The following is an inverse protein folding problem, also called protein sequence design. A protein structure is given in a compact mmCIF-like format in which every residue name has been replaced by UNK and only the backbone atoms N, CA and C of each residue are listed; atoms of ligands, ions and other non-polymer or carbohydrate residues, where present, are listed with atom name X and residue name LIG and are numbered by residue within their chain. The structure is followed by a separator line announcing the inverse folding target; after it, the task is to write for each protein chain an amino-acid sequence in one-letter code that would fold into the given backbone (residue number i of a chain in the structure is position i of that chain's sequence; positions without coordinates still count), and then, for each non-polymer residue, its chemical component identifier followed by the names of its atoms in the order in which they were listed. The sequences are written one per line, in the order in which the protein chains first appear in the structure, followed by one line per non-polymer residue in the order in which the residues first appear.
data_IF_263321309564
#
_entry.id   IF_263321309564
#
_cell.length_a   1.000
_cell.length_b   1.000
_cell.length_c   1.000
_cell.angle_alpha   90.00
_cell.angle_beta   90.00
_cell.angle_gamma   90.00
#
_symmetry.space_group_name_H-M   'P 1'
#
loop_
_entity.id
_entity.type
_entity.pdbx_description
1 polymer ?
#
# COMPACT_ATOMS: atom_id res chain seq x y z
N UNK A 1 31.91 18.10 6.39
CA UNK A 1 30.55 17.96 7.26
C UNK A 1 30.81 17.16 8.24
N UNK A 2 30.50 18.26 9.90
CA UNK A 2 30.71 18.13 11.08
C UNK A 2 29.95 17.02 11.58
N UNK A 3 30.30 16.19 12.42
CA UNK A 3 29.39 15.17 13.18
C UNK A 3 27.94 15.79 13.59
N UNK A 4 28.02 17.14 14.06
CA UNK A 4 27.50 17.86 14.67
C UNK A 4 25.83 18.11 13.80
N UNK A 5 26.66 18.80 12.62
CA UNK A 5 25.45 18.81 11.40
C UNK A 5 24.49 17.74 10.69
N UNK A 6 25.42 16.81 11.00
CA UNK A 6 24.64 15.50 10.86
C UNK A 6 23.67 14.73 11.64
N UNK A 7 23.53 15.35 12.85
CA UNK A 7 22.91 14.63 13.80
C UNK A 7 21.83 15.43 13.99
N UNK A 8 21.98 17.24 14.33
CA UNK A 8 21.02 18.32 13.72
C UNK A 8 20.00 17.62 12.44
N UNK A 9 20.16 17.60 11.52
CA UNK A 9 19.90 17.13 9.94
C UNK A 9 19.04 15.68 10.04
N UNK A 10 19.69 14.50 10.99
CA UNK A 10 18.90 13.56 11.47
C UNK A 10 18.04 13.74 12.25
N UNK A 11 18.04 14.61 13.55
CA UNK A 11 16.60 14.92 14.44
C UNK A 11 15.82 15.58 14.31
N UNK A 12 15.83 16.72 13.13
CA UNK A 12 14.80 17.33 12.17
C UNK A 12 14.30 16.58 11.51
N UNK A 13 14.66 15.48 10.79
CA UNK A 13 14.39 14.46 10.02
C UNK A 13 13.34 13.50 10.79
N UNK A 14 13.72 12.97 11.49
CA UNK A 14 13.29 12.21 12.54
C UNK A 14 11.91 12.94 13.62
N UNK A 15 12.13 14.44 13.52
CA UNK A 15 10.45 14.75 13.69
C UNK A 15 9.75 15.18 12.69
N UNK A 16 10.31 15.65 11.64
CA UNK A 16 9.27 15.06 10.42
C UNK A 16 8.13 14.33 10.31
N UNK A 17 9.05 13.03 10.57
CA UNK A 17 8.63 11.72 10.31
C UNK A 17 7.63 11.15 11.33
N UNK A 18 7.98 11.49 12.39
CA UNK A 18 7.20 11.14 13.67
C UNK A 18 5.93 12.14 13.59
N UNK A 19 5.77 13.38 13.12
CA UNK A 19 4.85 14.02 12.72
C UNK A 19 4.02 13.49 11.39
N UNK A 20 4.64 13.27 10.57
CA UNK A 20 3.69 12.39 9.09
C UNK A 20 3.06 11.09 9.98
N UNK A 21 3.91 10.61 10.32
CA UNK A 21 3.19 9.20 11.35
C UNK A 21 2.13 9.11 11.92
N UNK A 22 2.16 10.29 12.86
CA UNK A 22 1.09 11.22 13.81
C UNK A 22 0.10 11.02 13.03
N UNK A 23 0.00 12.13 11.90
CA UNK A 23 -0.91 12.51 10.82
C UNK A 23 -1.76 11.03 10.14
N UNK A 24 -0.96 10.40 9.65
CA UNK A 24 -1.35 8.96 9.42
C UNK A 24 -2.27 8.21 9.98
N UNK A 25 -1.48 8.03 11.52
CA UNK A 25 -2.30 7.05 12.57
C UNK A 25 -3.40 7.56 12.90
N UNK A 26 -3.86 9.33 12.87
CA UNK A 26 -5.26 9.64 12.55
C UNK A 26 -6.47 9.65 11.71
N UNK A 27 -5.30 9.40 10.58
CA UNK A 27 -6.53 9.45 9.46
C UNK A 27 -6.72 7.94 9.37
N UNK A 28 -5.93 7.04 9.04
CA UNK A 28 -5.89 5.67 9.07
C UNK A 28 -5.68 4.34 10.62
N UNK A 29 -5.59 4.93 11.08
CA UNK A 29 -5.38 4.08 12.63
C UNK A 29 -4.05 3.10 12.64
N UNK A 30 -4.00 2.55 13.85
CA UNK A 30 -2.46 2.26 14.25
C UNK A 30 -2.00 1.28 13.68
N UNK A 31 -2.77 0.02 12.60
CA UNK A 31 -2.54 -0.84 11.85
C UNK A 31 -2.72 -0.63 10.57
N UNK A 32 -3.18 0.95 9.99
CA UNK A 32 -2.73 1.29 8.73
C UNK A 32 -1.61 0.23 7.97
N UNK A 33 -1.94 -0.74 6.98
CA UNK A 33 -1.36 -1.14 5.81
C UNK A 33 -1.72 -0.44 5.04
N UNK A 34 -1.07 0.63 4.30
CA UNK A 34 -1.48 1.31 3.23
C UNK A 34 -1.81 -0.18 1.86
N UNK A 35 -2.92 -0.02 1.24
CA UNK A 35 -3.39 -1.16 0.52
C UNK A 35 -2.53 -0.80 -1.11
N UNK A 36 -1.05 -0.90 -1.28
CA UNK A 36 -0.07 -0.84 -2.04
C UNK A 36 -0.39 -2.07 -3.35
N UNK A 37 -1.52 -2.27 -3.79
CA UNK A 37 -1.77 -3.11 -4.66
C UNK A 37 -1.34 -3.02 -6.14
N UNK A 38 -0.96 -1.63 -6.09
CA UNK A 38 -0.50 -1.52 -7.60
C UNK A 38 0.95 -1.81 -7.50
N UNK A 39 1.48 -2.01 -6.13
CA UNK A 39 2.58 -2.72 -6.07
C UNK A 39 2.65 -4.24 -6.41
N UNK A 40 1.75 -4.77 -6.05
CA UNK A 40 1.84 -6.12 -5.44
C UNK A 40 1.92 -7.25 -6.86
N UNK A 41 3.40 -7.86 -6.58
CA UNK A 41 3.25 -9.30 -8.05
C UNK A 41 1.83 -10.05 -8.33
N UNK A 42 1.29 -9.65 -7.56
CA UNK A 42 -0.69 -9.93 -7.64
C UNK A 42 -1.73 -8.71 -7.99
N UNK A 43 -1.27 -7.70 -8.37
CA UNK A 43 -2.32 -7.20 -8.73
C UNK A 43 -2.18 -7.35 -10.82
N UNK A 44 -3.43 -7.37 -10.61
CA UNK A 44 -4.24 -7.21 -11.87
C UNK A 44 -5.32 -5.68 -12.43
N UNK A 45 -4.52 -5.22 -13.49
CA UNK A 45 -5.18 -4.07 -13.29
C UNK A 45 -6.01 -4.20 -14.58
N UNK A 46 -6.97 -3.44 -14.49
CA UNK A 46 -8.33 -3.33 -15.75
C UNK A 46 -8.12 -2.27 -16.96
N UNK A 47 -8.66 -2.73 -17.76
CA UNK A 47 -8.41 -1.84 -19.03
C UNK A 47 -10.01 -1.70 -19.90
N UNK A 48 -10.28 -0.89 -20.54
CA UNK A 48 -11.11 -0.54 -21.33
C UNK A 48 -10.85 -0.38 -23.05
N UNK A 49 -11.53 -0.92 -23.82
CA UNK A 49 -10.88 -0.73 -25.44
C UNK A 49 -12.12 0.40 -25.85
N UNK A 50 -11.28 1.46 -26.09
CA UNK A 50 -12.02 2.85 -26.55
C UNK A 50 -11.09 3.20 -27.74
N UNK A 51 -11.86 3.37 -29.22
CA UNK A 51 -11.39 3.11 -30.08
C UNK A 51 -10.33 2.68 -30.69
N UNK A 52 -10.20 1.15 -30.03
CA UNK A 52 -9.12 -0.03 -30.76
C UNK A 52 -8.05 0.08 -29.87
N UNK A 53 -7.96 1.12 -28.73
CA UNK A 53 -6.76 0.77 -27.89
C UNK A 53 -7.28 0.77 -26.78
N UNK A 54 -6.51 0.03 -25.49
CA UNK A 54 -6.47 -0.38 -24.30
C UNK A 54 -6.54 0.92 -23.60
N UNK A 55 -6.86 1.44 -22.87
CA UNK A 55 -7.18 2.56 -21.42
C UNK A 55 -7.14 1.88 -19.96
N UNK A 56 -6.37 2.42 -18.85
CA UNK A 56 -6.38 1.74 -17.81
C UNK A 56 -7.31 2.65 -17.20
N UNK A 57 -8.39 2.20 -16.75
CA UNK A 57 -9.42 3.01 -15.87
C UNK A 57 -8.71 2.63 -14.23
N UNK A 58 -7.51 2.75 -13.58
CA UNK A 58 -7.22 2.40 -12.44
C UNK A 58 -7.91 2.17 -11.22
N UNK A 59 -8.74 1.18 -12.27
CA UNK A 59 -9.45 0.14 -11.14
C UNK A 59 -9.01 -1.35 -11.81
N UNK A 60 -8.15 -1.88 -10.16
CA UNK A 60 -7.37 -3.26 -10.68
C UNK A 60 -8.01 -4.11 -8.96
N UNK A 61 -7.35 -5.42 -8.82
CA UNK A 61 -7.90 -6.32 -7.86
C UNK A 61 -6.36 -7.06 -7.85
N UNK A 62 -5.93 -7.02 -6.43
CA UNK A 62 -5.28 -8.47 -5.99
C UNK A 62 -5.83 -9.82 -6.52
N UNK A 63 -4.99 -10.64 -7.50
CA UNK A 63 -5.54 -11.78 -7.99
C UNK A 63 -5.82 -12.76 -6.27
N UNK A 64 -4.35 -12.93 -5.54
CA UNK A 64 -4.32 -13.09 -4.01
C UNK A 64 -5.38 -12.76 -3.13
N UNK A 65 -6.24 -12.16 -3.54
CA UNK A 65 -7.52 -11.54 -2.43
C UNK A 65 -7.76 -11.90 -0.98
N UNK A 66 -8.91 -11.94 -0.45
CA UNK A 66 -8.90 -12.24 0.96
C UNK A 66 -9.08 -13.66 1.24
N UNK A 67 -9.16 -13.81 1.96
CA UNK A 67 -9.32 -15.11 2.28
C UNK A 67 -10.49 -15.94 1.90
N UNK A 68 -11.08 -16.03 0.68
CA UNK A 68 -12.13 -16.77 0.78
C UNK A 68 -12.23 -18.03 1.37
N UNK A 69 -13.74 -18.99 1.57
CA UNK A 69 -13.61 -20.00 2.51
C UNK A 69 -13.64 -21.16 1.20
N UNK A 70 -13.25 -20.72 -0.04
CA UNK A 70 -12.42 -22.23 -0.72
C UNK A 70 -11.39 -21.54 -1.23
N UNK A 71 -10.16 -20.85 -0.32
CA UNK A 71 -8.61 -20.78 -0.78
C UNK A 71 -7.61 -22.15 0.13
N UNK A 72 -7.34 -22.43 -0.95
CA UNK A 72 -6.07 -23.31 -0.37
C UNK A 72 -5.08 -22.53 0.43
N UNK A 73 -4.70 -23.21 1.78
CA UNK A 73 -3.93 -22.14 2.91
C UNK A 73 -2.45 -22.28 2.33
N UNK A 74 -1.93 -23.10 1.24
CA UNK A 74 -0.48 -23.01 0.49
C UNK A 74 -0.67 -21.86 -0.19
N UNK A 75 -1.53 -21.60 -0.93
CA UNK A 75 -1.64 -20.31 -2.00
C UNK A 75 -0.90 -19.06 -1.58
N UNK A 76 -0.37 -18.43 -2.24
CA UNK A 76 0.70 -16.77 -2.22
C UNK A 76 -0.32 -15.96 -1.51
N UNK A 77 -0.26 -15.47 -0.30
CA UNK A 77 -1.09 -14.29 -0.57
C UNK A 77 -0.51 -12.81 -0.31
N UNK A 78 -1.03 -11.93 -1.13
CA UNK A 78 -0.97 -10.51 -1.00
C UNK A 78 -0.83 -9.94 0.50
N UNK A 79 -0.05 -10.04 1.08
CA UNK A 79 0.58 -9.14 2.89
C UNK A 79 -0.02 -7.80 3.12
N UNK A 80 -0.33 -7.03 1.78
CA UNK A 80 -1.13 -5.43 1.63
C UNK A 80 -2.44 -6.01 1.49
N UNK A 81 -2.93 -7.08 1.37
CA UNK A 81 -4.28 -6.85 1.01
C UNK A 81 -5.43 -7.54 2.05
N UNK A 82 -5.89 -6.42 2.72
CA UNK A 82 -7.05 -6.57 4.06
C UNK A 82 -8.08 -6.49 3.30
N UNK A 83 -8.97 -7.38 3.70
CA UNK A 83 -10.51 -7.09 3.34
C UNK A 83 -11.69 -6.13 3.97
N UNK A 84 -12.31 -5.44 3.28
CA UNK A 84 -13.38 -4.46 4.17
C UNK A 84 -13.63 -5.44 5.14
N UNK A 85 -13.40 -5.24 6.28
CA UNK A 85 -14.55 -5.78 7.57
C UNK A 85 -15.88 -5.09 7.13
N UNK A 86 -16.70 -5.63 6.89
CA UNK A 86 -18.27 -5.62 6.89
C UNK A 86 -18.65 -5.91 8.39
#
# INVERSE_FOLDING_TARGET
MLISEKVMGLEAENRNLKEEIGRLQQLYGDDYKPKRCQECRFFFQHYVRCEGIYIKINEGHCTAGVRTKNRAADKERCQFFQGKIL
#
